data_IF_306545658965
#
_entry.id   IF_306545658965
#
_cell.length_a   1.000
_cell.length_b   1.000
_cell.length_c   1.000
_cell.angle_alpha   90.00
_cell.angle_beta   90.00
_cell.angle_gamma   90.00
#
_symmetry.space_group_name_H-M   'P 1'
#
loop_
_entity.id
_entity.type
_entity.pdbx_description
1 polymer ?
#
# COMPACT_ATOMS: atom_id res chain seq x y z
N UNK A 1 3.30 45.01 18.18
CA UNK A 1 2.91 45.62 17.01
C UNK A 1 1.69 45.97 16.64
N UNK A 2 0.40 45.51 18.13
CA UNK A 2 -0.56 46.05 18.11
C UNK A 2 -1.13 47.52 17.61
N UNK A 3 -0.24 48.12 18.58
CA UNK A 3 0.04 49.89 18.24
C UNK A 3 0.38 50.33 17.37
N UNK A 4 1.41 49.63 16.59
CA UNK A 4 2.32 49.74 15.54
C UNK A 4 1.06 49.46 14.12
N UNK A 5 0.54 48.46 14.26
CA UNK A 5 -0.78 48.73 13.55
C UNK A 5 -1.93 49.79 13.32
N UNK A 6 -2.45 49.97 14.57
CA UNK A 6 -2.90 51.35 14.93
C UNK A 6 -2.55 52.17 14.42
N UNK A 7 -1.24 53.19 14.39
CA UNK A 7 -0.84 54.15 14.32
C UNK A 7 -0.64 53.97 12.70
N UNK A 8 0.01 52.59 11.65
CA UNK A 8 -0.19 52.34 10.58
C UNK A 8 -1.72 52.84 9.84
N UNK A 9 -2.09 52.07 10.58
CA UNK A 9 -4.11 52.35 9.90
C UNK A 9 -4.41 53.69 9.74
N UNK A 10 -4.36 53.89 10.72
CA UNK A 10 -4.78 55.38 10.94
C UNK A 10 -4.20 56.35 10.28
N UNK A 11 -2.80 56.47 9.86
CA UNK A 11 -2.07 57.34 8.88
C UNK A 11 -2.93 56.59 7.55
N UNK A 12 -2.82 55.71 7.47
CA UNK A 12 -3.49 55.72 5.54
C UNK A 12 -5.32 55.97 5.65
N UNK A 13 -5.11 57.12 6.61
CA UNK A 13 -6.87 57.60 6.86
C UNK A 13 -7.79 56.62 6.81
N UNK A 14 -7.76 54.94 7.17
CA UNK A 14 -8.94 54.27 7.84
C UNK A 14 -8.79 54.24 9.38
N UNK A 15 -10.38 55.09 9.32
CA UNK A 15 -10.47 55.02 11.28
C UNK A 15 -11.44 53.38 11.42
N UNK A 16 -10.95 53.26 12.79
CA UNK A 16 -11.75 51.92 13.09
C UNK A 16 -11.82 52.04 14.53
N UNK A 17 -12.43 51.48 15.43
CA UNK A 17 -12.60 51.61 16.85
C UNK A 17 -11.72 50.16 17.17
N UNK A 18 -9.86 51.14 17.50
CA UNK A 18 -8.59 49.61 18.18
C UNK A 18 -8.81 49.20 19.77
N UNK A 19 -9.77 50.00 20.41
CA UNK A 19 -10.39 49.76 21.44
C UNK A 19 -11.06 48.46 21.42
N UNK A 20 -12.18 48.30 20.92
CA UNK A 20 -13.00 46.94 21.08
C UNK A 20 -13.02 45.81 19.91
N UNK A 21 -11.88 46.10 19.17
CA UNK A 21 -12.00 45.47 18.40
C UNK A 21 -11.85 44.34 18.41
N UNK A 22 -12.00 43.31 16.99
CA UNK A 22 -11.91 41.94 17.04
C UNK A 22 -10.36 41.46 17.04
N UNK A 23 -9.86 41.07 17.76
CA UNK A 23 -8.48 40.31 18.47
C UNK A 23 -8.53 38.77 18.58
N UNK A 24 -8.20 37.62 17.45
CA UNK A 24 -8.00 36.63 17.27
C UNK A 24 -7.29 35.78 19.16
N UNK A 25 -6.01 36.82 19.64
CA UNK A 25 -5.49 36.96 20.43
C UNK A 25 -6.05 36.80 21.79
N UNK A 26 -7.37 37.46 21.76
CA UNK A 26 -8.39 37.79 23.11
C UNK A 26 -8.42 36.44 24.03
N UNK A 27 -8.63 36.37 24.69
CA UNK A 27 -8.98 35.37 25.71
C UNK A 27 -10.61 34.69 25.53
N UNK A 28 -11.27 35.94 25.47
CA UNK A 28 -12.86 35.94 24.55
C UNK A 28 -12.90 35.10 23.27
N UNK A 29 -12.03 35.48 22.55
CA UNK A 29 -12.00 34.59 21.34
C UNK A 29 -11.35 33.21 21.17
N UNK A 30 -10.55 32.97 22.11
CA UNK A 30 -10.42 31.24 22.43
C UNK A 30 -11.23 30.84 22.90
N UNK A 31 -11.71 30.96 23.74
CA UNK A 31 -12.73 30.74 24.45
C UNK A 31 -14.01 30.04 23.70
N UNK A 32 -14.24 31.27 22.69
CA UNK A 32 -15.15 30.84 21.82
C UNK A 32 -15.38 29.61 20.66
N UNK A 33 -13.68 29.55 20.44
CA UNK A 33 -13.15 28.59 19.17
C UNK A 33 -13.15 27.47 20.42
N UNK A 34 -12.57 27.15 21.93
CA UNK A 34 -12.79 25.80 22.24
C UNK A 34 -14.12 25.40 22.64
N UNK A 35 -14.92 26.66 22.72
CA UNK A 35 -17.14 26.31 22.85
C UNK A 35 -16.94 25.51 21.55
N UNK A 36 -16.75 26.05 20.10
CA UNK A 36 -17.16 25.30 19.13
C UNK A 36 -16.49 24.02 18.91
N UNK A 37 -15.50 23.97 19.45
CA UNK A 37 -15.03 22.66 19.20
C UNK A 37 -15.68 21.85 19.65
N UNK A 38 -15.77 22.01 21.15
CA UNK A 38 -16.53 21.10 22.05
C UNK A 38 -17.55 20.79 21.38
N UNK A 39 -18.50 21.78 20.97
CA UNK A 39 -19.72 21.39 20.61
C UNK A 39 -19.53 20.06 19.27
N UNK A 40 -18.77 20.07 18.54
CA UNK A 40 -18.45 19.11 17.60
C UNK A 40 -18.09 17.91 17.88
N UNK A 41 -17.19 18.07 19.20
CA UNK A 41 -16.71 16.46 19.93
C UNK A 41 -18.20 16.05 20.80
N UNK A 42 -18.63 16.87 21.40
CA UNK A 42 -20.00 16.33 21.94
C UNK A 42 -21.03 15.52 21.01
N UNK A 43 -20.88 15.98 19.92
CA UNK A 43 -22.27 15.50 18.53
C UNK A 43 -21.01 14.48 17.61
N UNK A 44 -19.89 14.12 18.57
CA UNK A 44 -19.13 12.99 17.97
C UNK A 44 -18.81 13.00 16.30
N UNK A 45 -18.59 14.59 15.77
CA UNK A 45 -18.02 15.12 14.87
C UNK A 45 -16.48 14.67 14.58
N UNK A 46 -15.93 15.72 15.76
CA UNK A 46 -14.67 15.23 15.81
C UNK A 46 -14.35 14.01 16.78
N UNK A 47 -12.94 13.53 16.31
CA UNK A 47 -12.51 12.24 16.87
C UNK A 47 -11.08 12.16 16.59
N UNK A 48 -10.34 11.60 17.46
CA UNK A 48 -9.08 11.32 17.03
C UNK A 48 -8.94 10.59 16.22
N UNK A 49 -7.92 10.10 15.17
CA UNK A 49 -7.45 9.45 14.07
C UNK A 49 -6.54 9.50 13.41
N UNK A 50 -6.11 8.61 12.64
CA UNK A 50 -4.89 8.56 11.80
C UNK A 50 -5.07 8.98 10.63
N UNK A 51 -3.88 9.52 9.67
CA UNK A 51 -4.31 10.25 8.33
C UNK A 51 -2.67 9.72 8.00
N UNK A 52 -2.39 9.06 7.02
CA UNK A 52 -1.49 9.25 6.10
C UNK A 52 -1.09 10.69 5.54
N UNK A 53 0.32 11.08 5.44
CA UNK A 53 0.53 12.10 5.20
C UNK A 53 2.27 12.28 4.28
N UNK A 54 2.70 12.71 3.81
CA UNK A 54 3.43 12.95 2.81
C UNK A 54 4.43 13.79 3.85
N UNK A 55 6.16 13.26 4.31
CA UNK A 55 6.36 13.44 4.56
C UNK A 55 8.33 13.97 4.72
N UNK A 56 8.25 15.14 5.04
CA UNK A 56 9.95 15.08 4.14
C UNK A 56 11.17 14.42 5.42
N UNK A 57 12.07 13.82 4.82
CA UNK A 57 12.86 13.50 5.87
C UNK A 57 14.19 13.99 6.17
N UNK A 58 13.78 14.96 5.17
CA UNK A 58 15.42 16.49 5.62
C UNK A 58 14.92 16.89 6.58
N UNK A 59 13.56 18.15 5.93
CA UNK A 59 13.18 19.01 7.11
C UNK A 59 12.51 18.38 8.65
N UNK A 60 12.32 16.89 8.12
CA UNK A 60 11.61 16.21 9.71
C UNK A 60 10.26 16.85 10.01
N UNK A 61 9.38 17.12 8.96
CA UNK A 61 7.81 17.77 8.88
C UNK A 61 7.28 17.26 7.72
N UNK A 62 5.79 17.20 8.49
CA UNK A 62 4.67 16.55 7.40
C UNK A 62 4.76 17.58 6.43
N UNK A 63 4.33 17.42 5.28
CA UNK A 63 4.51 18.29 3.97
C UNK A 63 2.36 18.35 3.59
N UNK A 64 1.86 19.34 3.78
CA UNK A 64 0.91 19.92 3.03
C UNK A 64 0.34 19.33 1.12
N UNK A 65 -0.66 19.54 1.10
CA UNK A 65 -1.14 19.13 0.05
C UNK A 65 -0.31 20.37 -1.36
N UNK A 66 -0.74 21.48 -0.73
CA UNK A 66 -0.24 23.10 -0.98
C UNK A 66 1.41 22.52 -1.90
N UNK A 67 2.49 21.98 -0.63
CA UNK A 67 3.64 22.24 -0.53
C UNK A 67 4.06 21.16 -1.86
N UNK A 68 3.35 20.10 -2.00
CA UNK A 68 3.46 19.03 -3.11
C UNK A 68 3.12 19.91 -4.06
N UNK A 69 2.37 20.58 -4.76
CA UNK A 69 2.07 21.45 -6.15
C UNK A 69 2.13 22.94 -6.28
N UNK A 70 3.25 23.06 -5.55
CA UNK A 70 3.61 24.56 -5.75
C UNK A 70 4.27 25.22 -6.79
N UNK A 71 5.53 23.84 -6.50
CA UNK A 71 6.42 24.31 -7.81
C UNK A 71 6.33 22.73 -8.67
N UNK A 72 6.66 23.48 -10.33
CA UNK A 72 6.99 22.57 -11.37
C UNK A 72 7.55 21.50 -10.97
N UNK A 73 8.57 21.96 -10.27
CA UNK A 73 9.96 20.26 -10.36
C UNK A 73 9.43 19.55 -9.15
N UNK A 74 8.52 19.50 -8.44
CA UNK A 74 8.60 18.90 -6.96
C UNK A 74 8.20 17.50 -7.47
N UNK A 75 7.88 17.05 -8.46
CA UNK A 75 7.91 15.36 -8.92
C UNK A 75 8.88 15.18 -10.34
N UNK A 76 9.97 14.33 -10.30
CA UNK A 76 10.70 14.08 -10.38
C UNK A 76 10.60 12.32 -11.34
N UNK A 77 10.93 12.24 -12.05
CA UNK A 77 11.02 10.82 -12.76
C UNK A 77 11.97 10.21 -11.88
N UNK A 78 11.90 8.87 -11.58
CA UNK A 78 13.54 8.26 -10.83
C UNK A 78 13.04 6.78 -11.37
N UNK A 79 14.18 6.23 -11.99
CA UNK A 79 13.97 4.58 -12.30
C UNK A 79 15.02 3.68 -10.71
N UNK A 80 13.64 3.14 -10.51
CA UNK A 80 14.03 2.61 -9.43
C UNK A 80 13.55 0.65 -9.40
N UNK A 81 14.61 0.20 -9.11
CA UNK A 81 14.47 -1.61 -9.15
C UNK A 81 13.42 -2.25 -8.74
N UNK A 82 12.56 -2.95 -9.42
CA UNK A 82 11.42 -3.59 -8.91
C UNK A 82 12.21 -5.57 -8.86
N UNK A 83 11.07 -5.83 -7.98
CA UNK A 83 11.79 -7.21 -7.74
C UNK A 83 10.07 -8.19 -8.23
N UNK A 84 10.41 -9.55 -8.59
CA UNK A 84 9.43 -10.12 -9.02
C UNK A 84 9.67 -11.34 -7.82
N UNK A 85 9.23 -11.96 -7.13
CA UNK A 85 9.15 -13.25 -6.15
C UNK A 85 7.90 -14.52 -6.49
N UNK A 86 8.58 -15.79 -6.22
CA UNK A 86 7.98 -16.81 -6.56
C UNK A 86 7.47 -17.10 -4.75
N UNK A 87 6.41 -17.11 -4.84
CA UNK A 87 5.49 -17.81 -3.53
C UNK A 87 5.48 -19.35 -2.88
N UNK A 88 6.56 -19.93 -2.73
CA UNK A 88 6.12 -21.22 -2.75
C UNK A 88 4.66 -21.56 -2.06
N UNK A 89 3.71 -22.03 -2.62
CA UNK A 89 1.96 -22.54 -2.38
C UNK A 89 2.61 -24.35 -0.90
N UNK A 90 1.69 -23.96 -0.34
CA UNK A 90 1.56 -25.27 1.03
C UNK A 90 0.92 -26.15 0.35
N UNK A 91 -0.53 -25.74 -0.35
CA UNK A 91 -0.81 -26.76 -1.20
C UNK A 91 -0.59 -26.71 -2.75
N UNK A 92 -0.46 -27.68 -3.22
CA UNK A 92 -0.76 -28.11 -4.99
C UNK A 92 -2.25 -27.22 -5.49
N UNK A 93 -1.72 -26.38 -6.75
CA UNK A 93 -3.18 -26.05 -6.84
C UNK A 93 -3.61 -27.36 -8.24
N UNK A 94 -2.54 -28.59 -8.76
CA UNK A 94 -2.72 -29.21 -9.00
C UNK A 94 -1.45 -30.83 -8.80
N UNK A 95 -2.12 -32.14 -8.38
CA UNK A 95 -1.53 -33.24 -7.90
C UNK A 95 -0.43 -33.30 -9.11
N UNK A 96 -0.37 -33.30 -10.32
CA UNK A 96 0.48 -33.47 -11.77
C UNK A 96 1.87 -33.26 -11.38
N UNK A 97 1.99 -32.06 -10.59
CA UNK A 97 2.77 -31.41 -10.97
C UNK A 97 4.07 -32.08 -9.77
N UNK A 98 5.17 -32.21 -10.32
CA UNK A 98 6.70 -32.95 -10.06
C UNK A 98 7.71 -31.82 -8.68
N UNK A 99 7.11 -30.40 -9.16
CA UNK A 99 7.77 -29.42 -8.15
C UNK A 99 6.99 -28.47 -7.99
N UNK A 100 7.15 -27.94 -6.40
CA UNK A 100 6.56 -27.05 -5.96
C UNK A 100 5.70 -25.71 -7.06
N UNK A 101 4.56 -25.14 -6.58
CA UNK A 101 3.83 -23.99 -7.46
C UNK A 101 4.12 -22.89 -6.29
N UNK A 102 4.55 -21.83 -7.50
CA UNK A 102 4.70 -20.67 -7.03
C UNK A 102 3.68 -19.37 -7.40
N UNK A 103 3.26 -18.75 -6.54
CA UNK A 103 2.14 -17.30 -6.49
C UNK A 103 3.21 -16.54 -6.74
N UNK A 104 3.25 -15.93 -7.96
CA UNK A 104 4.18 -14.67 -8.71
C UNK A 104 3.90 -13.28 -7.99
N UNK A 105 4.64 -12.80 -7.57
CA UNK A 105 4.14 -11.38 -6.51
C UNK A 105 4.90 -10.44 -7.17
N UNK A 106 4.84 -8.79 -7.61
CA UNK A 106 5.62 -8.25 -7.72
C UNK A 106 5.70 -6.77 -7.17
N UNK A 107 6.85 -5.84 -6.44
CA UNK A 107 6.84 -5.07 -5.86
C UNK A 107 7.57 -3.82 -6.57
N UNK A 108 7.67 -2.56 -6.49
CA UNK A 108 8.62 -1.33 -6.81
C UNK A 108 9.04 -1.12 -4.97
N UNK A 109 8.30 -1.92 -4.10
CA UNK A 109 9.12 -1.58 -2.54
C UNK A 109 9.03 -3.01 -2.20
N UNK A 110 10.69 -3.39 -2.18
CA UNK A 110 11.49 -4.79 -2.09
C UNK A 110 11.86 -5.07 -0.60
N UNK A 111 11.57 -3.87 0.20
CA UNK A 111 12.02 -3.49 1.55
C UNK A 111 10.81 -3.74 2.78
N UNK A 112 9.54 -4.04 1.93
CA UNK A 112 8.14 -4.32 3.02
C UNK A 112 7.91 -5.86 2.37
N UNK A 113 8.44 -6.08 1.62
CA UNK A 113 8.42 -8.02 2.00
C UNK A 113 8.53 -8.79 2.91
N UNK A 114 9.46 -8.38 4.01
CA UNK A 114 10.10 -8.93 5.34
C UNK A 114 8.60 -8.91 6.19
N UNK A 115 7.44 -8.05 6.13
CA UNK A 115 6.13 -7.85 6.45
C UNK A 115 5.20 -8.74 5.66
N UNK A 116 5.09 -9.24 4.68
CA UNK A 116 4.86 -9.88 3.97
C UNK A 116 3.40 -10.54 5.00
N UNK A 117 2.31 -10.49 4.66
CA UNK A 117 1.14 -11.11 5.49
C UNK A 117 0.15 -11.99 4.80
N UNK A 118 -0.03 -11.75 3.16
CA UNK A 118 -1.21 -11.85 2.82
C UNK A 118 -0.70 -11.70 1.30
N UNK A 119 -1.19 -12.01 0.35
CA UNK A 119 -1.37 -12.05 -0.96
C UNK A 119 -3.00 -11.87 -1.89
N UNK A 120 -2.99 -10.38 -2.56
CA UNK A 120 -4.69 -10.10 -2.73
C UNK A 120 -4.76 -10.88 -4.44
N UNK A 121 -5.83 -11.25 -4.79
CA UNK A 121 -5.84 -11.33 -6.03
C UNK A 121 -7.01 -10.92 -6.43
N UNK A 122 -7.74 -10.32 -7.52
CA UNK A 122 -8.71 -9.97 -7.90
C UNK A 122 -9.38 -10.84 -8.22
N UNK A 123 -10.71 -10.83 -7.53
CA UNK A 123 -11.82 -11.84 -7.80
C UNK A 123 -12.57 -12.44 -9.43
N UNK A 124 -12.72 -11.59 -9.61
CA UNK A 124 -13.19 -11.97 -11.17
C UNK A 124 -11.94 -12.07 -12.30
N UNK A 125 -11.07 -11.59 -12.07
CA UNK A 125 -9.69 -11.61 -12.95
C UNK A 125 -9.41 -13.18 -12.92
N UNK A 126 -8.93 -13.87 -14.51
CA UNK A 126 -8.40 -14.86 -14.70
C UNK A 126 -6.96 -15.15 -14.34
N UNK A 127 -6.12 -16.37 -13.77
CA UNK A 127 -5.05 -16.93 -13.38
C UNK A 127 -4.76 -18.01 -14.08
N UNK A 128 -3.47 -17.73 -14.88
CA UNK A 128 -2.74 -18.79 -15.47
C UNK A 128 -1.80 -19.67 -14.50
N UNK A 129 -1.90 -20.83 -14.50
CA UNK A 129 -1.02 -21.31 -14.06
C UNK A 129 0.16 -22.19 -14.93
N UNK A 130 1.07 -21.66 -15.45
CA UNK A 130 2.12 -22.11 -16.11
C UNK A 130 3.13 -22.74 -15.71
N UNK A 131 3.48 -23.75 -16.49
CA UNK A 131 4.93 -24.55 -16.60
C UNK A 131 5.86 -24.24 -17.29
N UNK A 132 7.54 -23.74 -16.79
CA UNK A 132 7.94 -23.34 -17.29
C UNK A 132 8.84 -24.58 -17.85
N UNK A 133 9.48 -24.46 -18.81
CA UNK A 133 10.00 -25.45 -19.76
C UNK A 133 11.46 -25.80 -19.60
N UNK A 134 12.23 -24.52 -19.24
CA UNK A 134 13.77 -24.32 -19.24
C UNK A 134 14.00 -23.10 -18.27
N UNK A 135 15.24 -23.78 -17.43
CA UNK A 135 15.93 -22.79 -16.35
C UNK A 135 15.78 -21.63 -16.82
N UNK A 136 15.13 -20.28 -16.48
CA UNK A 136 15.07 -18.98 -16.35
C UNK A 136 15.85 -18.40 -15.05
N UNK A 137 16.21 -17.16 -14.82
CA UNK A 137 16.24 -16.20 -13.76
C UNK A 137 15.38 -16.53 -13.14
N UNK A 138 15.96 -16.77 -11.47
CA UNK A 138 14.48 -17.52 -10.39
C UNK A 138 13.51 -18.27 -10.25
N UNK A 139 13.66 -19.01 -11.41
CA UNK A 139 12.67 -19.88 -11.87
C UNK A 139 13.43 -21.58 -12.53
N UNK A 140 12.77 -22.49 -11.80
CA UNK A 140 13.46 -23.86 -12.99
C UNK A 140 12.25 -24.66 -13.60
N UNK A 141 13.28 -24.87 -14.46
CA UNK A 141 12.67 -26.14 -15.15
C UNK A 141 11.39 -26.97 -14.66
N UNK A 142 10.68 -26.94 -15.11
CA UNK A 142 9.47 -27.95 -14.50
C UNK A 142 9.03 -27.20 -12.98
N UNK A 143 9.02 -26.34 -12.86
CA UNK A 143 8.31 -25.29 -11.67
C UNK A 143 7.16 -24.16 -12.57
N UNK A 144 5.95 -24.62 -11.70
CA UNK A 144 4.72 -24.19 -11.98
C UNK A 144 4.53 -22.62 -11.24
N UNK A 145 4.25 -21.56 -12.26
CA UNK A 145 3.68 -20.49 -11.59
C UNK A 145 2.57 -19.57 -11.48
N UNK A 146 1.74 -19.22 -10.79
CA UNK A 146 0.35 -18.72 -11.09
C UNK A 146 0.70 -17.42 -11.23
N UNK A 147 0.02 -16.64 -12.07
CA UNK A 147 -0.19 -15.51 -12.72
C UNK A 147 -1.28 -14.70 -13.49
N UNK A 148 -1.57 -13.86 -13.21
CA UNK A 148 -2.87 -12.86 -14.11
C UNK A 148 -2.48 -13.54 -15.73
N UNK A 149 -3.24 -13.91 -16.82
CA UNK A 149 -3.16 -14.71 -17.57
C UNK A 149 -3.26 -13.42 -18.47
N UNK A 150 -3.55 -12.20 -18.31
CA UNK A 150 -3.44 -11.27 -19.30
C UNK A 150 -1.83 -10.51 -18.89
N UNK A 151 -0.87 -10.83 -18.55
CA UNK A 151 0.62 -10.98 -17.78
C UNK A 151 1.42 -11.89 -18.49
N UNK A 152 0.81 -13.05 -18.72
CA UNK A 152 1.81 -13.93 -18.92
C UNK A 152 2.92 -13.77 -20.25
N UNK A 153 2.42 -12.99 -21.25
CA UNK A 153 3.26 -12.63 -22.24
C UNK A 153 4.29 -11.72 -21.79
N UNK A 154 3.95 -10.99 -20.82
CA UNK A 154 5.04 -9.81 -20.48
C UNK A 154 5.79 -10.03 -19.54
N UNK A 155 6.24 -11.36 -19.21
CA UNK A 155 7.13 -12.02 -17.90
C UNK A 155 7.63 -13.10 -19.05
N UNK A 156 7.43 -13.37 -20.74
CA UNK A 156 8.51 -14.04 -21.20
C UNK A 156 10.12 -14.48 -21.11
N UNK A 157 10.60 -13.10 -20.41
CA UNK A 157 12.05 -13.33 -19.55
C UNK A 157 12.12 -14.39 -18.87
N UNK A 158 10.73 -14.27 -18.11
CA UNK A 158 11.29 -15.44 -16.13
C UNK A 158 10.35 -16.47 -16.75
N UNK A 159 9.85 -16.25 -18.03
CA UNK A 159 8.85 -18.10 -18.27
C UNK A 159 9.34 -18.43 -19.73
N UNK A 160 9.46 -17.41 -20.26
CA UNK A 160 10.05 -18.18 -21.63
C UNK A 160 8.56 -17.61 -22.80
N UNK A 161 9.54 -17.63 -23.83
CA UNK A 161 8.68 -17.21 -25.10
C UNK A 161 7.53 -17.62 -25.17
N UNK A 162 7.45 -18.91 -25.28
CA UNK A 162 5.85 -19.91 -25.18
C UNK A 162 5.45 -20.66 -24.24
N UNK A 163 5.39 -20.12 -22.81
CA UNK A 163 5.39 -21.01 -21.48
C UNK A 163 3.92 -21.93 -22.24
N UNK A 164 4.01 -23.21 -20.97
CA UNK A 164 2.47 -24.15 -21.25
C UNK A 164 1.76 -23.44 -20.21
N UNK A 165 0.78 -23.18 -20.73
CA UNK A 165 -0.47 -22.95 -19.52
C UNK A 165 -0.87 -24.44 -18.89
N UNK A 166 -0.88 -24.61 -17.82
CA UNK A 166 -1.38 -25.97 -17.40
C UNK A 166 -2.89 -25.99 -16.93
N UNK A 167 -2.97 -24.91 -16.72
CA UNK A 167 -4.73 -24.81 -15.83
C UNK A 167 -5.02 -23.07 -15.41
N UNK A 168 -6.10 -22.65 -15.46
CA UNK A 168 -6.48 -21.16 -15.39
C UNK A 168 -8.09 -21.35 -13.80
N UNK A 169 -7.77 -20.62 -13.37
CA UNK A 169 -8.72 -20.20 -12.13
C UNK A 169 -8.99 -18.78 -12.16
N UNK A 170 -10.01 -18.76 -11.46
CA UNK A 170 -10.76 -17.45 -11.35
C UNK A 170 -10.34 -16.62 -9.78
N UNK A 171 -9.83 -15.92 -9.53
CA UNK A 171 -9.13 -15.34 -8.36
C UNK A 171 -9.88 -15.30 -7.01
N UNK A 172 -11.54 -16.02 -7.05
CA UNK A 172 -12.07 -16.23 -6.23
C UNK A 172 -12.08 -17.62 -5.43
N UNK A 173 -11.55 -18.38 -6.72
CA UNK A 173 -11.04 -19.76 -6.46
C UNK A 173 -9.41 -20.42 -5.85
N UNK A 174 -9.07 -19.00 -6.04
CA UNK A 174 -7.77 -19.06 -5.45
C UNK A 174 -7.96 -18.39 -3.79
N UNK A 175 -8.49 -18.13 -3.26
CA UNK A 175 -8.72 -16.91 -2.14
C UNK A 175 -9.05 -18.22 -1.01
N UNK A 176 -7.95 -18.19 -0.30
CA UNK A 176 -7.63 -19.13 1.24
C UNK A 176 -7.25 -20.33 0.71
N UNK A 177 -5.89 -20.10 -0.28
CA UNK A 177 -4.72 -20.58 -0.52
C UNK A 177 -3.82 -20.24 -0.09
N UNK A 178 -2.54 -20.94 1.12
CA UNK A 178 -1.72 -20.64 2.01
C UNK A 178 -0.41 -21.12 1.03
N UNK A 179 0.64 -20.10 1.47
CA UNK A 179 1.52 -19.89 0.78
C UNK A 179 2.79 -20.26 2.21
N UNK A 180 4.34 -20.69 1.80
CA UNK A 180 5.03 -20.30 2.94
C UNK A 180 5.70 -18.61 2.71
N UNK A 181 6.24 -17.97 4.13
CA UNK A 181 6.58 -16.60 4.13
C UNK A 181 7.76 -16.61 3.44
N UNK A 182 7.98 -15.71 2.73
CA UNK A 182 9.88 -15.08 2.61
C UNK A 182 10.53 -15.52 3.36
N UNK A 183 9.94 -15.05 5.17
CA UNK A 183 11.27 -14.68 6.15
C UNK A 183 10.43 -15.09 7.09
N UNK A 184 10.94 -15.92 7.58
CA UNK A 184 10.57 -16.68 9.48
C UNK A 184 10.28 -15.59 10.31
N UNK A 185 10.49 -14.25 10.18
CA UNK A 185 10.35 -13.58 11.50
C UNK A 185 8.83 -13.59 12.67
N UNK A 186 7.80 -13.91 11.37
CA UNK A 186 7.07 -13.51 12.44
C UNK A 186 5.76 -15.21 12.50
N UNK A 187 6.94 -16.22 11.82
CA UNK A 187 6.67 -17.91 12.06
C UNK A 187 7.46 -18.41 12.46
N UNK A 188 7.17 -17.97 14.67
CA UNK A 188 7.93 -18.47 15.31
C UNK A 188 6.80 -19.84 16.13
N UNK A 189 6.90 -20.66 16.73
CA UNK A 189 6.46 -21.79 17.54
C UNK A 189 5.70 -20.82 18.71
N UNK A 190 6.39 -19.72 19.08
CA UNK A 190 5.54 -18.50 20.12
C UNK A 190 4.72 -18.02 19.68
N UNK A 191 4.72 -17.51 18.54
CA UNK A 191 3.65 -16.77 18.10
C UNK A 191 2.30 -17.55 17.72
N UNK A 192 2.48 -18.62 16.94
CA UNK A 192 1.55 -19.44 16.68
C UNK A 192 1.13 -20.10 17.70
N UNK A 193 1.65 -20.09 18.97
CA UNK A 193 0.88 -20.70 20.21
C UNK A 193 -0.18 -19.59 20.81
N UNK A 194 0.48 -18.31 20.23
CA UNK A 194 -0.18 -17.04 21.48
C UNK A 194 -1.56 -16.41 20.26
N UNK A 195 -1.27 -17.51 19.10
CA UNK A 195 -2.49 -16.81 18.08
C UNK A 195 -1.84 -15.64 17.23
N UNK A 196 -0.53 -15.13 17.34
CA UNK A 196 -0.21 -14.00 16.89
C UNK A 196 -0.23 -13.81 15.16
N UNK A 197 0.17 -12.64 14.85
CA UNK A 197 0.56 -12.33 13.44
C UNK A 197 1.33 -13.03 12.67
N UNK A 198 0.85 -13.42 11.37
CA UNK A 198 -0.44 -12.94 11.22
C UNK A 198 -1.74 -13.44 11.26
N UNK A 199 -1.44 -14.86 12.54
CA UNK A 199 -2.80 -15.35 12.86
C UNK A 199 -3.30 -16.83 11.69
N UNK A 200 -4.06 -17.63 12.01
CA UNK A 200 -4.70 -18.60 11.11
C UNK A 200 -4.58 -18.53 9.61
N UNK A 201 -5.03 -16.72 9.16
CA UNK A 201 -5.52 -16.45 8.01
C UNK A 201 -4.13 -15.61 7.13
N UNK A 202 -3.22 -15.50 8.17
CA UNK A 202 -1.79 -15.40 7.33
C UNK A 202 -0.79 -16.32 6.43
N UNK A 203 -0.28 -15.78 5.49
CA UNK A 203 0.35 -16.21 4.18
C UNK A 203 -1.04 -16.85 3.61
N UNK A 204 -1.67 -16.18 3.58
CA UNK A 204 -2.75 -16.66 2.08
C UNK A 204 -2.88 -16.21 1.45
N UNK A 205 -3.77 -16.38 0.10
CA UNK A 205 -4.05 -15.31 -0.73
C UNK A 205 -5.89 -14.96 -0.17
N UNK A 206 -5.90 -13.61 -0.53
CA UNK A 206 -7.80 -12.98 -0.22
C UNK A 206 -8.17 -12.04 -1.46
N UNK A 207 -9.17 -12.16 -1.76
CA UNK A 207 -10.07 -11.40 -2.38
C UNK A 207 -9.22 -9.24 -2.23
N UNK A 208 -9.18 -9.21 -3.42
CA UNK A 208 -9.29 -7.24 -3.56
C UNK A 208 -9.42 -6.83 -4.39
N UNK A 209 -10.66 -6.22 -4.88
CA UNK A 209 -11.39 -5.22 -5.80
C UNK A 209 -10.09 -4.46 -6.45
N UNK A 210 -9.33 -4.04 -5.77
CA UNK A 210 -8.07 -2.96 -6.28
C UNK A 210 -6.98 -3.45 -7.26
N UNK A 211 -6.87 -4.88 -7.22
CA UNK A 211 -6.36 -5.65 -7.78
C UNK A 211 -6.90 -5.31 -9.57
N UNK A 212 -5.73 -5.28 -10.49
CA UNK A 212 -5.54 -5.04 -11.81
C UNK A 212 -4.66 -5.78 -12.72
N UNK A 213 -4.88 -6.00 -14.03
CA UNK A 213 -3.51 -6.16 -14.62
C UNK A 213 -2.72 -5.70 -15.39
N UNK A 214 -3.00 -3.92 -14.98
CA UNK A 214 -1.84 -3.47 -15.54
C UNK A 214 -0.90 -3.36 -15.91
N UNK A 215 -0.22 -3.61 -14.27
CA UNK A 215 1.42 -4.20 -14.52
C UNK A 215 1.22 -4.86 -13.04
N UNK A 216 2.81 -5.50 -13.19
CA UNK A 216 2.84 -6.30 -11.91
C UNK A 216 3.07 -7.99 -13.02
N UNK A 217 1.97 -8.36 -11.09
CA UNK A 217 1.92 -10.12 -11.97
C UNK A 217 0.25 -9.96 -11.79
N UNK A 218 -0.17 -9.10 -11.45
CA UNK A 218 -1.86 -9.17 -11.06
C UNK A 218 -2.15 -10.06 -9.42
N UNK A 219 -0.95 -10.35 -9.00
CA UNK A 219 -0.63 -11.15 -7.37
C UNK A 219 -0.01 -9.66 -6.74
N UNK A 220 -0.94 -9.41 -5.88
CA UNK A 220 -0.55 -7.99 -4.39
C UNK A 220 -0.15 -8.42 -3.38
N UNK A 221 1.46 -8.54 -3.08
CA UNK A 221 1.45 -8.58 -2.15
C UNK A 221 1.37 -7.26 -0.78
N UNK A 222 0.57 -8.65 0.37
CA UNK A 222 0.13 -6.90 1.60
C UNK A 222 1.11 -7.79 2.97
#
# INVERSE_FOLDING_TARGET
>A
YTKEWEEYVTRQARWVDFENDYKTLDMSYTESVIWAFKQLYDKGLAYQGHRVLPYCWNDRTPLSNHELKMDDDVYQDRTDNTVTVGLRLETKLREDSARPELALIWTTTPWTLPSNSAVAVGPQIEYSLVEVAADHEGVLAGERVLIATDLVSAYAKELGEEPTVVATYKGSELVGIHYHPIYDYFDTPERRAEGGAPGPNGWSIIAADYVTTTDGTGLVHQ
#
